data_IF_668513394759
#
_entry.id   IF_668513394759
#
_cell.length_a   1.000
_cell.length_b   1.000
_cell.length_c   1.000
_cell.angle_alpha   90.00
_cell.angle_beta   90.00
_cell.angle_gamma   90.00
#
_symmetry.space_group_name_H-M   'P 1'
#
loop_
_entity.id
_entity.type
_entity.pdbx_description
1 polymer ?
#
# COMPACT_ATOMS: atom_id res chain seq x y z
N UNK A 1 -9.28 -14.32 3.93
CA UNK A 1 -8.67 -14.40 2.75
C UNK A 1 -8.45 -12.76 2.12
N UNK A 2 -9.05 -11.99 2.77
CA UNK A 2 -8.81 -10.17 2.10
C UNK A 2 -7.41 -9.64 2.60
N UNK A 3 -6.58 -9.34 2.09
CA UNK A 3 -6.01 -7.71 2.62
C UNK A 3 -6.66 -7.00 2.33
N UNK A 4 -6.42 -6.40 3.36
CA UNK A 4 -6.95 -4.97 3.64
C UNK A 4 -6.27 -3.97 3.78
N UNK A 5 -6.18 -2.58 3.43
CA UNK A 5 -5.61 -1.42 3.42
C UNK A 5 -6.55 -0.49 3.70
N UNK A 6 -6.51 0.49 4.71
CA UNK A 6 -7.72 1.51 4.81
C UNK A 6 -6.32 2.83 5.64
N UNK A 7 -7.13 4.11 5.97
CA UNK A 7 -7.27 5.16 6.56
C UNK A 7 -6.48 4.80 8.07
N UNK A 8 -5.30 5.29 8.41
CA UNK A 8 -5.07 4.88 10.08
C UNK A 8 -3.96 3.60 9.81
N UNK A 9 -4.02 3.36 11.14
CA UNK A 9 -2.86 2.30 11.70
C UNK A 9 -3.27 1.11 11.82
N UNK A 10 -3.14 -0.29 11.49
CA UNK A 10 -3.60 -1.61 11.54
C UNK A 10 -3.83 -1.38 13.09
N UNK A 11 -4.49 -1.77 13.71
CA UNK A 11 -4.43 -2.18 15.51
C UNK A 11 -4.42 -4.04 15.61
N UNK A 12 -5.07 -4.58 15.06
CA UNK A 12 -4.82 -6.02 15.52
C UNK A 12 -4.04 -6.73 14.32
N UNK A 13 -3.31 -6.26 14.12
CA UNK A 13 -2.11 -6.79 13.02
C UNK A 13 -1.54 -8.65 12.98
N UNK A 14 -1.67 -8.83 15.01
CA UNK A 14 -1.06 -10.19 15.69
C UNK A 14 -2.51 -11.21 14.73
N UNK A 15 -3.96 -10.43 14.83
CA UNK A 15 -5.04 -11.50 14.94
C UNK A 15 -4.82 -11.53 13.44
N UNK A 16 -4.72 -10.53 11.99
CA UNK A 16 -5.39 -10.71 10.41
C UNK A 16 -4.29 -11.27 10.39
N UNK A 17 -3.02 -10.91 10.38
CA UNK A 17 -2.07 -11.24 8.96
C UNK A 17 -1.61 -12.29 9.86
N UNK A 18 -0.63 -12.97 8.85
CA UNK A 18 0.69 -14.21 9.12
C UNK A 18 1.80 -13.68 10.21
N UNK A 19 2.44 -14.59 10.64
CA UNK A 19 3.98 -14.19 11.76
C UNK A 19 4.64 -13.94 10.13
N UNK A 20 4.98 -14.32 9.00
CA UNK A 20 5.47 -13.74 8.07
C UNK A 20 5.03 -12.47 7.52
N UNK A 21 4.00 -12.01 7.42
CA UNK A 21 3.85 -10.70 7.19
C UNK A 21 3.86 -9.88 8.08
N UNK A 22 4.00 -9.93 9.57
CA UNK A 22 4.05 -9.27 10.71
C UNK A 22 5.80 -9.17 10.80
N UNK A 23 6.68 -10.07 10.64
CA UNK A 23 7.40 -9.99 10.11
C UNK A 23 8.48 -8.74 9.58
N UNK A 24 7.88 -9.36 7.95
CA UNK A 24 8.25 -8.23 7.13
C UNK A 24 7.55 -6.81 7.22
N UNK A 25 6.40 -6.64 7.13
CA UNK A 25 6.08 -5.30 8.13
C UNK A 25 6.75 -4.53 9.17
N UNK A 26 7.59 -5.36 10.02
CA UNK A 26 7.82 -4.78 11.16
C UNK A 26 9.54 -4.41 10.74
N UNK A 27 10.08 -5.40 9.75
CA UNK A 27 11.46 -5.31 8.68
C UNK A 27 11.29 -3.69 8.09
N UNK A 28 10.30 -3.51 7.19
CA UNK A 28 9.80 -2.68 6.27
C UNK A 28 9.62 -1.20 6.99
N UNK A 29 10.15 -1.16 8.28
CA UNK A 29 10.07 0.23 9.05
C UNK A 29 11.29 0.44 9.49
N UNK A 30 12.23 0.33 8.91
CA UNK A 30 13.66 0.44 8.75
C UNK A 30 14.58 0.21 7.67
N UNK A 31 13.77 -0.37 6.61
CA UNK A 31 14.61 -0.67 5.48
C UNK A 31 14.50 0.69 4.53
N UNK A 32 15.71 0.47 3.53
CA UNK A 32 16.06 1.79 2.75
C UNK A 32 14.88 1.40 1.22
N UNK A 33 14.18 0.14 0.78
CA UNK A 33 13.35 0.06 0.01
C UNK A 33 12.14 -0.83 0.10
N UNK A 34 11.14 -0.65 -0.78
CA UNK A 34 10.06 -1.61 -0.51
C UNK A 34 10.07 -3.04 -0.35
N UNK A 35 9.82 -3.23 1.21
CA UNK A 35 9.53 -4.93 1.34
C UNK A 35 8.42 -5.56 1.07
N UNK A 36 8.17 -6.67 0.11
CA UNK A 36 7.05 -7.10 -0.26
C UNK A 36 6.53 -7.92 1.32
N UNK A 37 5.54 -7.70 1.82
CA UNK A 37 4.90 -8.22 2.68
C UNK A 37 3.75 -9.13 2.35
N UNK A 38 3.29 -9.10 1.26
CA UNK A 38 2.89 -9.68 0.57
C UNK A 38 2.79 -10.26 -0.97
N UNK A 39 3.83 -11.22 -1.28
CA UNK A 39 3.89 -11.36 -2.78
C UNK A 39 3.31 -12.10 -4.21
N UNK A 40 3.38 -11.89 -4.75
CA UNK A 40 2.60 -11.89 -6.05
C UNK A 40 1.85 -13.70 -5.98
N UNK A 41 3.30 -14.90 -5.70
CA UNK A 41 2.66 -16.34 -5.25
C UNK A 41 1.99 -16.23 -3.94
N UNK A 42 2.00 -15.60 -2.66
CA UNK A 42 1.24 -15.48 -2.16
C UNK A 42 -0.32 -14.59 -1.82
N UNK A 43 -0.38 -14.08 -2.90
CA UNK A 43 -1.23 -13.59 -3.25
C UNK A 43 -2.37 -14.18 -4.37
N UNK A 44 -1.43 -14.72 -5.40
CA UNK A 44 -1.96 -15.95 -6.25
C UNK A 44 -2.87 -16.97 -5.45
N UNK A 45 -2.16 -17.61 -4.40
CA UNK A 45 -2.74 -18.57 -3.33
C UNK A 45 -3.75 -18.02 -2.73
N UNK A 46 -3.57 -16.96 -2.06
CA UNK A 46 -5.27 -16.25 -1.91
C UNK A 46 -6.49 -16.23 -1.87
N UNK A 47 -6.20 -15.78 -3.95
CA UNK A 47 -7.08 -15.87 -4.31
C UNK A 47 -7.94 -17.03 -4.84
N UNK A 48 -7.05 -18.17 -4.90
CA UNK A 48 -7.67 -19.70 -5.07
C UNK A 48 -8.30 -20.06 -3.81
N UNK A 49 -8.31 -19.57 -2.41
CA UNK A 49 -8.22 -19.94 -1.62
C UNK A 49 -9.75 -19.63 -1.05
N UNK A 50 -10.57 -20.37 -0.35
CA UNK A 50 -12.01 -19.68 0.34
C UNK A 50 -12.34 -20.21 1.41
N UNK A 51 -11.78 -19.00 2.24
CA UNK A 51 -11.77 -19.47 4.09
C UNK A 51 -13.00 -19.06 4.53
N UNK A 52 -13.73 -19.81 5.09
CA UNK A 52 -15.39 -19.75 5.96
C UNK A 52 -15.29 -18.97 6.72
N UNK A 53 -14.10 -18.78 7.63
CA UNK A 53 -13.97 -17.72 8.68
C UNK A 53 -13.68 -16.32 8.50
N UNK A 54 -14.28 -15.35 9.16
CA UNK A 54 -14.24 -14.03 9.11
C UNK A 54 -13.69 -13.55 9.95
N UNK A 55 -12.75 -12.49 9.19
CA UNK A 55 -11.81 -11.60 10.32
C UNK A 55 -11.77 -10.18 10.61
N UNK A 56 -12.05 -9.61 11.50
CA UNK A 56 -12.00 -8.24 11.86
C UNK A 56 -10.77 -7.56 11.87
N UNK A 57 -11.00 -6.37 11.05
CA UNK A 57 -9.88 -5.60 11.01
C UNK A 57 -10.27 -4.22 11.54
N UNK A 58 -8.95 -3.92 12.64
CA UNK A 58 -9.12 -2.85 13.25
C UNK A 58 -8.52 -1.57 12.97
N UNK A 59 -8.43 -0.44 12.35
CA UNK A 59 -7.95 0.64 11.86
C UNK A 59 -7.86 1.77 13.17
N UNK A 60 -7.01 2.59 13.11
CA UNK A 60 -7.02 3.64 14.11
C UNK A 60 -6.74 4.88 13.08
N UNK A 61 -8.20 6.05 13.03
CA UNK A 61 -7.21 6.89 12.64
C UNK A 61 -7.41 8.54 13.27
N UNK A 62 -6.55 9.51 13.33
CA UNK A 62 -6.69 10.28 14.18
C UNK A 62 -6.47 12.05 13.09
N UNK A 63 -7.75 12.74 13.27
CA UNK A 63 -7.31 13.79 13.03
C UNK A 63 -7.63 13.62 11.18
N UNK A 64 -8.60 12.68 11.04
CA UNK A 64 -9.16 12.54 9.84
C UNK A 64 -10.74 13.47 9.66
N UNK A 65 -11.16 13.72 8.16
CA UNK A 65 -12.56 14.27 8.43
C UNK A 65 -13.01 12.48 7.56
N UNK A 66 -12.36 11.81 6.96
CA UNK A 66 -12.43 10.80 5.83
C UNK A 66 -11.77 9.83 5.99
N UNK A 67 -13.14 8.64 5.86
CA UNK A 67 -12.35 6.75 6.06
C UNK A 67 -12.53 6.21 4.96
N UNK A 68 -11.46 6.08 4.25
CA UNK A 68 -11.22 5.09 2.80
C UNK A 68 -10.40 4.00 3.42
N UNK A 69 -10.99 2.98 2.56
CA UNK A 69 -10.48 1.07 2.74
C UNK A 69 -10.72 0.42 1.13
N UNK A 70 -9.59 -0.18 0.98
CA UNK A 70 -9.37 -1.46 -0.19
C UNK A 70 -9.63 -2.69 0.83
N UNK A 71 -9.84 -3.52 -0.55
CA UNK A 71 -10.34 -5.09 0.55
C UNK A 71 -9.75 -6.21 -0.89
N UNK A 72 -9.61 -7.08 -1.11
CA UNK A 72 -8.97 -7.88 -2.18
C UNK A 72 -7.95 -8.95 -1.59
N UNK A 73 -8.49 -10.15 -2.38
CA UNK A 73 -8.18 -10.93 -2.45
C UNK A 73 -6.53 -11.61 -3.20
N UNK A 74 -6.34 -10.39 -3.90
CA UNK A 74 -5.81 -10.61 -4.89
C UNK A 74 -4.47 -9.32 -4.92
N UNK A 75 -4.65 -8.78 -3.62
CA UNK A 75 -3.58 -8.05 -3.88
C UNK A 75 -2.13 -8.20 -3.27
N UNK A 76 -1.32 -7.89 -3.72
CA UNK A 76 0.13 -7.83 -3.46
C UNK A 76 -0.22 -6.31 -2.65
N UNK A 77 0.95 -7.13 -1.47
CA UNK A 77 1.30 -5.57 -0.64
C UNK A 77 2.94 -5.41 -0.56
N UNK A 78 3.52 -4.15 -0.59
CA UNK A 78 4.57 -3.92 -0.42
C UNK A 78 4.86 -2.28 0.45
N UNK A 79 5.89 -2.38 1.27
CA UNK A 79 5.74 -1.41 2.50
C UNK A 79 7.27 -0.57 2.51
N UNK A 80 7.48 0.70 2.73
CA UNK A 80 8.64 0.80 3.21
C UNK A 80 8.14 2.09 4.24
N UNK A 81 8.97 2.02 5.30
CA UNK A 81 9.31 2.94 6.00
C UNK A 81 10.26 4.60 5.87
N UNK A 82 9.22 5.72 5.92
CA UNK A 82 9.81 6.48 6.06
C UNK A 82 10.31 7.87 6.94
N UNK A 83 11.45 8.35 7.71
CA UNK A 83 12.05 8.70 8.86
C UNK A 83 11.26 9.81 8.70
N UNK A 84 10.85 10.73 9.28
CA UNK A 84 10.64 12.36 10.12
C UNK A 84 10.91 12.23 11.32
N UNK A 85 11.90 12.78 11.61
CA UNK A 85 12.38 12.96 13.04
C UNK A 85 12.39 11.18 13.72
N UNK A 86 11.43 11.37 15.30
CA UNK A 86 11.29 9.92 16.20
C UNK A 86 10.09 9.54 15.27
N UNK A 87 9.38 9.95 14.20
CA UNK A 87 8.43 9.41 13.35
C UNK A 87 8.66 8.77 12.48
N UNK A 88 7.99 7.11 12.06
CA UNK A 88 8.27 6.78 10.83
C UNK A 88 6.68 6.95 9.93
N UNK A 89 6.71 7.13 8.77
CA UNK A 89 5.40 6.76 8.41
C UNK A 89 5.77 5.75 7.09
N UNK A 90 4.69 5.06 7.27
CA UNK A 90 5.13 3.83 6.81
C UNK A 90 4.28 4.29 5.14
N UNK A 91 5.40 4.69 4.14
CA UNK A 91 4.67 4.23 2.45
C UNK A 91 4.14 2.84 2.08
N UNK A 92 2.80 2.49 1.35
CA UNK A 92 2.63 1.33 1.25
C UNK A 92 1.67 1.29 -0.16
N UNK A 93 1.26 0.05 -0.44
CA UNK A 93 1.64 -0.32 -2.12
C UNK A 93 0.33 -1.56 -1.87
N UNK A 94 -0.75 -1.42 -2.65
CA UNK A 94 -1.92 -2.40 -2.32
C UNK A 94 -2.41 -2.27 -4.39
N UNK A 95 -1.90 -3.76 -4.67
CA UNK A 95 -2.12 -3.89 -6.36
C UNK A 95 -2.35 -5.49 -6.46
N UNK A 96 -3.05 -5.77 -7.40
CA UNK A 96 -3.46 -6.99 -8.17
C UNK A 96 -2.05 -7.02 -8.84
N UNK A 97 -2.33 -8.61 -9.22
CA UNK A 97 -0.38 -8.78 -10.33
C UNK A 97 -0.40 -8.36 -11.81
N UNK A 98 -2.25 -7.94 -11.96
CA UNK A 98 -2.10 -7.17 -13.51
C UNK A 98 -1.88 -5.65 -13.70
N UNK A 99 -1.10 -5.43 -12.32
CA UNK A 99 -0.97 -3.80 -12.17
C UNK A 99 0.71 -3.80 -12.14
N UNK A 100 1.38 -5.52 -12.27
CA UNK A 100 2.99 -5.62 -12.81
C UNK A 100 3.14 -5.63 -14.35
N UNK A 101 4.67 -5.36 -14.33
CA UNK A 101 5.36 -4.47 -13.30
C UNK A 101 5.45 -3.56 -12.59
N UNK A 102 4.80 -2.56 -13.54
CA UNK A 102 4.35 -1.39 -13.36
C UNK A 102 4.45 -0.66 -11.69
N UNK A 103 3.50 -1.65 -11.09
CA UNK A 103 3.31 -1.24 -10.01
C UNK A 103 4.62 -1.50 -8.83
N UNK A 104 5.21 -2.70 -8.94
CA UNK A 104 6.25 -3.38 -8.06
C UNK A 104 7.29 -2.40 -8.17
N UNK A 105 7.78 -1.90 -9.24
CA UNK A 105 8.95 -0.79 -9.70
C UNK A 105 8.72 0.43 -9.33
N UNK A 106 7.28 1.18 -9.17
CA UNK A 106 7.24 2.59 -8.82
C UNK A 106 6.63 2.74 -7.79
N UNK A 107 5.46 2.00 -7.49
CA UNK A 107 4.26 2.87 -6.19
C UNK A 107 4.91 3.37 -5.37
N UNK A 108 5.27 2.28 -4.17
CA UNK A 108 5.74 2.66 -3.11
C UNK A 108 7.04 3.26 -3.27
N UNK A 109 7.76 3.33 -4.59
CA UNK A 109 9.07 4.27 -4.22
C UNK A 109 8.84 5.46 -4.50
N UNK A 110 7.49 6.08 -5.37
CA UNK A 110 7.04 7.29 -5.81
C UNK A 110 6.27 7.95 -4.48
N UNK A 111 5.61 6.96 -3.59
CA UNK A 111 4.99 7.73 -2.10
C UNK A 111 5.88 7.82 -0.85
N UNK A 112 7.19 7.36 -1.38
CA UNK A 112 8.59 7.56 -0.41
C UNK A 112 9.25 9.09 -1.05
N UNK A 113 9.57 9.20 -2.58
CA UNK A 113 9.57 10.11 -2.42
C UNK A 113 8.48 11.43 -2.72
N UNK A 114 7.23 11.22 -3.12
CA UNK A 114 6.73 12.29 -2.51
C UNK A 114 6.98 12.57 -0.88
N UNK A 115 6.45 11.76 -0.25
CA UNK A 115 7.00 12.51 1.12
C UNK A 115 7.73 13.26 1.37
N UNK A 116 9.27 12.53 0.69
CA UNK A 116 10.60 13.61 1.30
C UNK A 116 10.10 15.06 0.47
N UNK A 117 9.89 14.79 -0.90
CA UNK A 117 9.94 16.21 -1.81
C UNK A 117 9.21 17.35 -0.94
N UNK A 118 8.20 16.62 -0.89
CA UNK A 118 6.45 17.71 -0.42
C UNK A 118 7.20 18.01 1.10
N UNK A 119 7.91 17.26 2.18
CA UNK A 119 8.15 17.43 3.16
C UNK A 119 9.23 18.46 3.50
N UNK A 120 10.15 18.39 2.25
CA UNK A 120 10.99 19.69 2.53
C UNK A 120 10.57 20.64 1.87
N UNK A 121 9.89 21.00 1.29
CA UNK A 121 9.04 22.17 0.77
C UNK A 121 7.53 22.71 1.47
N UNK A 122 7.48 21.97 2.44
CA UNK A 122 6.25 22.32 3.44
C UNK A 122 6.72 22.30 4.59
N UNK A 123 5.79 21.21 5.09
CA UNK A 123 6.19 20.63 6.74
C UNK A 123 6.30 19.00 6.96
N UNK A 124 6.25 18.53 7.43
CA UNK A 124 6.31 17.13 7.96
C UNK A 124 4.80 16.34 7.14
N UNK A 125 4.85 15.09 6.63
CA UNK A 125 3.82 14.70 6.72
C UNK A 125 3.22 14.08 7.77
N UNK A 126 1.89 14.73 7.92
CA UNK A 126 1.76 14.55 9.13
C UNK A 126 1.15 13.26 9.97
N UNK A 127 0.37 12.74 9.23
CA UNK A 127 -0.39 11.10 9.44
C UNK A 127 0.99 10.29 9.45
N UNK A 128 0.56 8.77 10.06
CA UNK A 128 1.52 7.54 9.70
C UNK A 128 1.81 6.51 8.90
N UNK A 129 0.80 7.04 8.05
CA UNK A 129 1.00 6.06 6.80
C UNK A 129 0.57 6.93 5.56
N UNK A 130 1.13 6.40 4.78
CA UNK A 130 0.76 7.17 2.93
C UNK A 130 0.61 5.68 2.18
N UNK A 131 -1.05 5.68 1.48
CA UNK A 131 -1.09 4.19 0.61
C UNK A 131 -1.43 4.44 -0.40
N UNK A 132 -0.90 3.84 -1.86
CA UNK A 132 -1.71 3.90 -2.95
C UNK A 132 -2.25 2.45 -3.22
N UNK A 133 -3.39 2.82 -3.86
CA UNK A 133 -4.04 1.47 -3.83
C UNK A 133 -4.59 1.05 -5.68
N UNK A 134 -4.08 0.09 -5.58
CA UNK A 134 -5.00 -0.10 -7.33
C UNK A 134 -6.53 0.08 -7.35
N UNK A 135 -7.12 0.73 -7.70
CA UNK A 135 -8.75 0.56 -8.37
C UNK A 135 -8.76 0.68 -9.88
N UNK A 136 -10.10 0.46 -10.21
CA UNK A 136 -10.63 0.80 -11.45
C UNK A 136 -10.90 1.95 -11.87
N UNK A 137 -10.64 3.24 -11.04
CA UNK A 137 -10.82 4.23 -11.72
C UNK A 137 -9.81 5.16 -10.86
N UNK A 138 -9.40 6.35 -10.98
CA UNK A 138 -8.00 6.94 -10.79
C UNK A 138 -9.22 8.56 -9.79
N UNK A 139 -7.95 9.49 -9.59
CA UNK A 139 -8.26 10.38 -8.77
C UNK A 139 -9.03 10.66 -7.56
N UNK A 140 -9.17 9.65 -6.62
CA UNK A 140 -10.10 9.39 -5.31
C UNK A 140 -8.84 9.47 -4.63
N UNK A 141 -8.71 10.60 -3.67
CA UNK A 141 -7.86 10.88 -2.61
C UNK A 141 -8.68 10.99 -0.78
N UNK A 142 -8.52 10.17 -0.15
CA UNK A 142 -8.49 10.30 1.20
C UNK A 142 -7.40 10.40 2.10
N UNK A 143 -7.48 10.68 2.99
CA UNK A 143 -6.25 11.36 4.75
C UNK A 143 -5.79 9.55 4.32
N UNK A 144 -4.08 9.94 4.43
CA UNK A 144 -3.41 8.56 4.30
C UNK A 144 -3.92 7.50 2.99
N UNK A 145 -4.19 7.28 2.34
CA UNK A 145 -4.86 6.34 1.22
C UNK A 145 -5.15 6.83 -0.09
N UNK A 146 -4.86 6.90 -1.25
CA UNK A 146 -5.20 7.18 -2.82
C UNK A 146 -5.64 6.20 -3.57
N UNK A 147 -6.45 5.73 -4.35
CA UNK A 147 -6.67 5.07 -5.13
C UNK A 147 -6.41 5.65 -6.49
N UNK A 148 -5.63 4.63 -7.17
CA UNK A 148 -4.93 4.99 -8.48
C UNK A 148 -5.24 3.66 -9.58
N UNK A 149 -5.35 4.31 -10.67
CA UNK A 149 -5.74 3.17 -11.78
C UNK A 149 -4.08 3.12 -12.47
N UNK A 150 -3.39 2.02 -12.86
CA UNK A 150 -2.04 1.49 -13.43
C UNK A 150 -2.23 -0.04 -13.89
N UNK A 151 -2.70 -0.60 -15.32
CA UNK A 151 -2.84 -1.49 -15.77
C UNK A 151 -1.71 -1.79 -16.83
N UNK A 152 -0.38 -2.48 -16.91
CA UNK A 152 0.40 -2.59 -18.21
C UNK A 152 -0.54 -3.43 -18.87
N UNK A 153 -0.32 -3.38 -20.21
CA UNK A 153 -0.55 -4.26 -21.55
C UNK A 153 -0.47 -5.94 -20.83
N UNK A 154 -0.52 -6.89 -21.35
CA UNK A 154 -0.95 -8.49 -21.33
C UNK A 154 1.23 -8.49 -21.02
N UNK A 155 1.82 -8.34 -22.17
CA UNK A 155 2.86 -8.72 -22.42
C UNK A 155 3.98 -7.67 -21.25
N UNK A 156 3.27 -7.03 -20.03
CA UNK A 156 4.07 -6.30 -19.49
C UNK A 156 4.38 -4.69 -20.01
N UNK A 157 4.30 -4.50 -21.12
CA UNK A 157 4.53 -2.31 -21.50
C UNK A 157 3.29 -1.53 -21.14
N UNK A 158 4.63 -1.10 -20.70
CA UNK A 158 3.19 -0.03 -20.62
C UNK A 158 4.00 1.78 -21.17
N UNK A 159 3.23 2.76 -21.68
CA UNK A 159 3.35 4.00 -21.74
C UNK A 159 4.18 4.86 -20.54
N UNK A 160 4.61 5.63 -20.79
CA UNK A 160 5.24 6.76 -19.83
C UNK A 160 4.08 7.53 -19.41
N UNK A 161 2.78 7.77 -19.92
CA UNK A 161 1.94 8.44 -20.33
C UNK A 161 1.10 7.63 -18.67
N UNK A 162 1.03 6.44 -18.70
CA UNK A 162 0.23 5.41 -17.99
C UNK A 162 1.16 5.00 -16.60
N UNK A 163 2.14 5.24 -16.66
CA UNK A 163 3.32 5.66 -15.48
C UNK A 163 3.16 6.88 -14.75
N UNK A 164 3.14 8.11 -15.31
CA UNK A 164 2.61 8.84 -14.68
C UNK A 164 1.74 8.96 -13.93
N UNK A 165 0.07 8.25 -14.58
CA UNK A 165 -0.52 8.86 -14.14
C UNK A 165 -1.17 7.85 -12.89
N UNK A 166 -0.10 6.68 -12.58
CA UNK A 166 -0.30 5.47 -11.81
C UNK A 166 0.79 6.44 -10.30
N UNK A 167 1.64 7.57 -10.68
CA UNK A 167 2.52 8.12 -9.85
C UNK A 167 2.36 9.26 -9.27
N UNK A 168 1.37 10.69 -10.59
CA UNK A 168 0.80 11.50 -9.98
C UNK A 168 -0.19 11.21 -9.53
#
# INVERSE_FOLDING_TARGET
>A
DHTVGATGVLQNGKEVLTATQLERLEASKKSDKPLMITNQEEAEKIEKGKSKEKKTWVFKAENVRDFGFCSSRKFIWDAQGVQFGDRTVMAMSYYPKEGNPLWERYSTRAIVHTLKVYSRHTFDYPYPTAISTHANFTGMEYPMISFNFGRPRPDGSYSERLKYRMIG
#
